data_IF_320060320247
#
_entry.id   IF_320060320247
#
_cell.length_a   1.000
_cell.length_b   1.000
_cell.length_c   1.000
_cell.angle_alpha   90.00
_cell.angle_beta   90.00
_cell.angle_gamma   90.00
#
_symmetry.space_group_name_H-M   'P 1'
#
loop_
_entity.id
_entity.type
_entity.pdbx_description
1 polymer ?
#
# COMPACT_ATOMS: atom_id res chain seq x y z
N UNK A 1 -13.20 28.21 -7.32
CA UNK A 1 -11.47 27.40 -7.02
C UNK A 1 -11.20 27.13 -5.08
N UNK A 2 -11.44 27.93 -4.65
CA UNK A 2 -11.68 27.89 -2.96
C UNK A 2 -11.88 26.91 -2.26
N UNK A 3 -13.74 26.02 -3.13
CA UNK A 3 -14.58 24.91 -2.09
C UNK A 3 -13.57 24.01 -2.69
N UNK A 4 -13.67 23.42 -3.92
CA UNK A 4 -13.00 22.41 -4.17
C UNK A 4 -11.26 21.92 -3.60
N UNK A 5 -10.57 23.26 -3.41
CA UNK A 5 -9.51 23.18 -2.59
C UNK A 5 -9.33 22.68 -1.28
N UNK A 6 -10.12 23.36 -0.48
CA UNK A 6 -10.76 22.90 1.03
C UNK A 6 -11.42 21.29 0.51
N UNK A 7 -12.13 20.63 -0.35
CA UNK A 7 -12.81 19.46 0.11
C UNK A 7 -11.15 18.56 -0.24
N UNK A 8 -10.66 18.58 -1.01
CA UNK A 8 -9.07 18.24 -1.66
C UNK A 8 -8.50 17.87 -0.10
N UNK A 9 -8.39 18.99 -0.30
CA UNK A 9 -6.95 18.79 1.59
C UNK A 9 -7.90 18.05 2.62
N UNK A 10 -9.53 18.32 2.59
CA UNK A 10 -10.38 17.20 3.72
C UNK A 10 -10.14 15.85 3.15
N UNK A 11 -10.23 15.61 2.05
CA UNK A 11 -10.03 13.95 1.46
C UNK A 11 -8.19 13.86 1.77
N UNK A 12 -7.33 14.68 1.31
CA UNK A 12 -6.63 14.04 2.14
C UNK A 12 -6.27 13.59 3.41
N UNK A 13 -6.60 14.33 4.33
CA UNK A 13 -6.69 13.94 5.85
C UNK A 13 -7.93 12.57 6.20
N UNK A 14 -8.20 12.68 5.13
CA UNK A 14 -9.39 11.19 5.55
C UNK A 14 -8.40 10.16 5.02
N UNK A 15 -7.99 10.37 3.78
CA UNK A 15 -6.69 9.61 3.84
C UNK A 15 -6.08 9.24 4.22
N UNK A 16 -5.24 9.77 5.26
CA UNK A 16 -3.92 10.07 6.14
C UNK A 16 -4.59 8.67 6.88
N UNK A 17 -5.89 9.98 7.59
CA UNK A 17 -5.92 9.04 9.65
C UNK A 17 -6.83 7.69 9.16
N UNK A 18 -7.89 8.03 8.06
CA UNK A 18 -8.06 6.70 7.39
C UNK A 18 -7.33 5.39 7.57
N UNK A 19 -5.96 5.42 6.84
CA UNK A 19 -5.18 4.54 6.41
C UNK A 19 -4.40 3.99 7.62
N UNK A 20 -4.09 5.02 8.48
CA UNK A 20 -3.63 4.82 10.25
C UNK A 20 -4.30 4.29 10.77
N UNK A 21 -5.67 4.48 11.10
CA UNK A 21 -6.63 4.00 12.30
C UNK A 21 -6.43 2.52 11.10
N UNK A 22 -6.80 1.79 10.01
CA UNK A 22 -7.14 0.66 9.50
C UNK A 22 -5.99 -0.12 9.26
N UNK A 23 -4.41 0.83 9.56
CA UNK A 23 -3.61 -0.74 9.76
C UNK A 23 -3.43 -0.61 11.12
N UNK A 24 -3.72 0.40 12.20
CA UNK A 24 -3.78 -0.24 13.75
C UNK A 24 -4.69 -1.17 14.10
N UNK A 25 -5.77 -1.20 13.57
CA UNK A 25 -6.72 -2.18 13.35
C UNK A 25 -6.56 -3.49 13.09
N UNK A 26 -6.12 -4.10 11.48
CA UNK A 26 -5.45 -4.74 11.39
C UNK A 26 -4.54 -5.69 11.87
N UNK A 27 -3.25 -4.86 12.45
CA UNK A 27 -1.92 -5.08 12.81
C UNK A 27 -2.51 -5.79 14.30
N UNK A 28 -3.71 -5.28 14.83
CA UNK A 28 -4.26 -5.77 15.99
C UNK A 28 -5.14 -7.02 16.09
N UNK A 29 -5.79 -7.20 14.83
CA UNK A 29 -6.49 -8.40 14.38
C UNK A 29 -5.65 -9.22 14.32
N UNK A 30 -4.54 -9.59 13.18
CA UNK A 30 -3.18 -10.37 13.44
C UNK A 30 -2.17 -10.64 14.25
N UNK A 31 -2.47 -9.56 14.87
CA UNK A 31 -1.35 -10.11 16.32
C UNK A 31 -2.79 -10.99 17.39
N UNK A 32 -3.78 -10.72 17.12
CA UNK A 32 -5.03 -11.58 17.81
C UNK A 32 -5.00 -13.31 17.58
N UNK A 33 -4.75 -13.33 16.00
CA UNK A 33 -4.47 -14.45 15.26
C UNK A 33 -3.22 -15.12 15.64
N UNK A 34 -2.11 -14.44 16.40
CA UNK A 34 -0.82 -15.03 16.84
C UNK A 34 -0.05 -15.14 15.59
N UNK A 35 -0.20 -13.81 14.69
CA UNK A 35 0.65 -14.32 13.57
C UNK A 35 1.95 -13.67 14.02
N UNK A 36 3.31 -13.83 13.64
CA UNK A 36 4.46 -13.62 13.78
C UNK A 36 4.33 -11.71 13.35
N UNK A 37 5.24 -10.79 14.28
CA UNK A 37 5.31 -9.91 14.19
C UNK A 37 5.83 -8.92 12.22
N UNK A 38 6.59 -9.71 12.16
CA UNK A 38 7.38 -9.91 10.58
C UNK A 38 6.84 -10.16 9.66
N UNK A 39 5.54 -10.74 9.79
CA UNK A 39 4.33 -10.95 8.34
C UNK A 39 3.51 -10.30 9.07
N UNK A 40 2.70 -9.46 9.97
CA UNK A 40 2.16 -8.65 10.09
C UNK A 40 2.85 -7.27 9.25
N UNK A 41 3.94 -6.85 9.28
CA UNK A 41 4.86 -5.74 9.16
C UNK A 41 4.28 -5.96 6.99
N UNK A 42 5.31 -7.08 7.18
CA UNK A 42 5.30 -7.18 5.13
C UNK A 42 4.23 -7.64 4.61
N UNK A 43 3.05 -8.26 5.30
CA UNK A 43 1.49 -8.51 4.78
C UNK A 43 0.56 -7.20 5.01
N UNK A 44 0.43 -7.35 6.07
CA UNK A 44 -0.96 -6.33 6.76
C UNK A 44 -0.51 -4.54 6.78
N UNK A 45 0.60 -4.67 7.21
CA UNK A 45 0.74 -2.97 7.16
C UNK A 45 1.03 -2.56 5.77
N UNK A 46 1.76 -3.20 5.08
CA UNK A 46 2.32 -3.34 3.51
C UNK A 46 0.91 -2.77 2.57
N UNK A 47 -0.01 -3.86 2.90
CA UNK A 47 -1.65 -3.47 1.85
C UNK A 47 -1.84 -2.30 2.47
N UNK A 48 -2.28 -1.99 3.94
CA UNK A 48 -2.97 -1.24 4.29
C UNK A 48 -2.55 0.04 4.30
N UNK A 49 -1.33 0.61 4.30
CA UNK A 49 -0.53 1.67 3.88
C UNK A 49 -0.43 2.01 2.59
N UNK A 50 -0.73 0.92 1.53
CA UNK A 50 -1.05 1.06 -0.25
C UNK A 50 -2.85 1.12 -0.11
N UNK A 51 -3.43 0.83 0.46
CA UNK A 51 -4.93 1.16 0.41
C UNK A 51 -5.38 2.49 0.17
N UNK A 52 -5.09 3.40 0.28
CA UNK A 52 -5.01 4.82 -0.27
C UNK A 52 -4.85 5.06 -1.90
N UNK A 53 -3.68 4.54 -1.61
CA UNK A 53 -3.26 4.88 -3.46
C UNK A 53 -4.13 3.57 -4.04
N UNK A 54 -4.58 2.56 -3.57
CA UNK A 54 -5.28 1.49 -4.04
C UNK A 54 -6.40 2.15 -4.62
N UNK A 55 -7.17 2.64 -3.64
CA UNK A 55 -8.58 3.16 -4.07
C UNK A 55 -8.66 4.94 -4.51
N UNK A 56 -7.51 5.47 -4.58
CA UNK A 56 -7.29 6.72 -5.32
C UNK A 56 -7.24 6.08 -6.70
N UNK A 57 -6.42 5.44 -7.53
CA UNK A 57 -6.06 5.39 -8.56
C UNK A 57 -7.35 4.20 -9.06
N UNK A 58 -8.29 3.49 -8.05
CA UNK A 58 -9.37 2.58 -8.77
C UNK A 58 -10.35 3.32 -8.90
N UNK A 59 -10.47 4.47 -8.07
CA UNK A 59 -11.94 5.55 -8.56
C UNK A 59 -11.55 6.44 -9.50
N UNK A 60 -10.27 7.07 -10.02
CA UNK A 60 -9.67 7.52 -10.80
C UNK A 60 -10.12 6.53 -12.42
N UNK A 61 -9.55 5.49 -12.00
CA UNK A 61 -9.37 4.13 -13.55
C UNK A 61 -11.27 4.31 -13.48
N UNK A 62 -11.92 3.93 -12.90
CA UNK A 62 -13.78 3.89 -13.01
C UNK A 62 -14.15 5.29 -13.54
N UNK A 63 -13.62 6.41 -12.82
CA UNK A 63 -13.92 7.69 -13.50
C UNK A 63 -13.56 8.17 -14.64
N UNK A 64 -12.76 8.10 -15.64
CA UNK A 64 -12.33 7.71 -16.96
C UNK A 64 -10.97 8.67 -16.67
N UNK A 65 -10.30 8.84 -15.38
CA UNK A 65 -9.24 9.63 -15.35
C UNK A 65 -7.78 8.51 -15.16
N UNK A 66 -7.99 7.92 -16.15
CA UNK A 66 -6.86 6.83 -16.17
C UNK A 66 -5.33 7.53 -15.98
N UNK A 67 -5.43 8.62 -16.29
CA UNK A 67 -3.80 9.38 -16.18
C UNK A 67 -3.45 9.58 -14.93
N UNK A 68 -4.24 9.77 -14.09
CA UNK A 68 -4.45 10.05 -12.72
C UNK A 68 -4.05 8.49 -11.94
N UNK A 69 -4.75 8.11 -11.87
CA UNK A 69 -4.45 6.50 -11.67
C UNK A 69 -3.02 5.78 -12.17
N UNK A 70 -2.68 6.12 -13.00
CA UNK A 70 -1.00 5.91 -13.34
C UNK A 70 -0.19 6.73 -12.61
N UNK A 71 -0.57 8.17 -13.08
CA UNK A 71 0.38 9.07 -12.16
C UNK A 71 0.81 8.54 -10.81
N UNK A 72 -0.55 8.15 -10.10
CA UNK A 72 -0.73 8.39 -8.89
C UNK A 72 0.15 6.51 -7.99
N UNK A 73 0.07 5.81 -9.35
CA UNK A 73 0.91 4.44 -8.74
C UNK A 73 1.91 4.95 -9.09
N UNK A 74 2.43 5.24 -9.52
CA UNK A 74 3.83 5.56 -10.59
C UNK A 74 4.52 6.29 -9.81
N UNK A 75 3.63 7.64 -9.11
CA UNK A 75 4.54 8.75 -7.66
C UNK A 75 4.83 8.27 -6.61
N UNK A 76 3.94 6.81 -6.32
CA UNK A 76 3.98 6.55 -5.23
C UNK A 76 5.12 5.62 -4.88
N UNK A 77 5.51 4.88 -5.78
CA UNK A 77 6.84 3.87 -6.40
C UNK A 77 7.88 4.92 -6.16
N UNK A 78 8.04 5.79 -6.92
CA UNK A 78 9.09 6.87 -6.66
C UNK A 78 9.12 7.85 -5.77
N UNK A 79 8.27 7.96 -4.59
CA UNK A 79 8.26 8.71 -2.83
C UNK A 79 9.14 7.18 -2.37
N UNK A 80 8.31 6.61 -2.34
CA UNK A 80 8.47 5.47 -1.87
C UNK A 80 10.12 4.47 -1.73
N UNK A 81 11.00 4.74 -2.68
CA UNK A 81 11.97 4.23 -3.50
C UNK A 81 12.61 5.48 -2.72
N UNK A 82 12.79 6.44 -3.88
CA UNK A 82 13.83 7.33 -3.95
C UNK A 82 13.57 8.46 -3.02
N UNK A 83 12.54 8.96 -2.34
CA UNK A 83 12.32 10.24 -1.03
C UNK A 83 12.78 9.59 0.27
N UNK A 84 11.33 8.49 0.37
CA UNK A 84 11.37 8.07 1.66
C UNK A 84 12.83 7.04 2.66
N UNK A 85 13.12 6.11 1.31
CA UNK A 85 14.15 5.17 1.42
C UNK A 85 15.33 6.16 1.51
N UNK A 86 15.78 6.91 0.61
CA UNK A 86 16.74 8.10 1.47
C UNK A 86 16.81 9.28 1.67
N UNK A 87 16.04 9.70 2.83
CA UNK A 87 15.95 9.88 3.68
C UNK A 87 16.21 9.27 5.06
N UNK A 88 15.40 7.85 4.96
CA UNK A 88 15.91 6.67 6.04
C UNK A 88 17.75 6.08 5.71
N UNK A 89 18.46 6.28 4.81
CA UNK A 89 19.63 6.11 4.53
C UNK A 89 20.38 7.29 5.64
N UNK A 90 19.98 8.29 4.51
CA UNK A 90 20.82 9.85 5.32
C UNK A 90 20.96 10.19 6.26
N UNK A 91 19.64 9.64 6.73
CA UNK A 91 19.36 9.90 8.81
C UNK A 91 20.34 8.86 9.33
N UNK A 92 19.98 7.54 8.79
CA UNK A 92 20.54 6.66 9.24
C UNK A 92 21.27 5.20 8.69
N UNK A 93 22.36 5.23 8.60
CA UNK A 93 23.30 4.61 7.68
C UNK A 93 23.13 3.47 8.02
N UNK A 94 22.59 2.02 7.40
CA UNK A 94 22.89 0.57 7.96
C UNK A 94 23.68 -0.31 7.16
N UNK A 95 23.81 -1.48 7.39
CA UNK A 95 24.39 -2.61 6.90
C UNK A 95 22.46 -3.03 6.90
N UNK A 96 22.79 -3.84 5.49
CA UNK A 96 21.47 -4.58 4.84
C UNK A 96 21.75 -6.14 4.51
N UNK A 97 21.38 -6.61 5.04
CA UNK A 97 21.51 -7.83 4.71
C UNK A 97 20.13 -8.23 3.38
N UNK A 98 21.35 -9.02 2.26
CA UNK A 98 20.58 -8.71 0.96
C UNK A 98 19.74 -10.21 0.93
N UNK A 99 19.52 -11.05 1.50
CA UNK A 99 19.13 -12.74 1.79
C UNK A 99 17.49 -12.14 1.69
N UNK A 100 16.55 -11.21 3.00
CA UNK A 100 15.24 -11.04 2.67
C UNK A 100 14.91 -10.51 1.46
N UNK A 101 15.94 -9.45 0.89
CA UNK A 101 15.41 -8.59 -0.21
C UNK A 101 15.75 -9.24 -2.06
N UNK A 102 15.68 -10.54 -2.08
CA UNK A 102 15.87 -11.15 -3.03
C UNK A 102 14.34 -11.23 -3.71
N UNK A 103 13.67 -11.71 -2.99
CA UNK A 103 12.36 -11.93 -3.76
C UNK A 103 11.73 -10.63 -3.89
N UNK A 104 11.49 -9.54 -2.60
CA UNK A 104 10.67 -7.92 -3.10
C UNK A 104 11.41 -7.16 -4.14
N UNK A 105 13.05 -7.51 -3.96
CA UNK A 105 13.50 -6.95 -5.01
C UNK A 105 13.44 -7.55 -6.73
N UNK A 106 13.31 -8.95 -6.82
CA UNK A 106 12.73 -9.73 -8.03
C UNK A 106 11.58 -9.05 -8.26
N UNK A 107 10.53 -9.54 -7.85
CA UNK A 107 9.01 -8.61 -8.33
C UNK A 107 8.96 -7.29 -7.91
N UNK A 108 9.81 -6.80 -7.90
CA UNK A 108 9.83 -5.32 -7.90
C UNK A 108 10.27 -4.95 -9.30
N UNK A 109 11.34 -5.35 -9.96
CA UNK A 109 11.95 -5.61 -10.88
C UNK A 109 11.16 -6.03 -11.85
N UNK A 110 10.56 -7.20 -12.28
CA UNK A 110 9.99 -7.88 -12.71
C UNK A 110 8.46 -7.01 -13.01
N UNK A 111 7.56 -6.66 -11.99
CA UNK A 111 6.74 -5.57 -12.24
C UNK A 111 6.94 -4.23 -13.04
N UNK A 112 8.09 -3.46 -12.69
CA UNK A 112 8.57 -2.45 -14.00
C UNK A 112 8.74 -2.90 -14.88
N UNK A 113 9.34 -4.28 -15.08
CA UNK A 113 9.67 -4.75 -16.56
C UNK A 113 8.25 -4.90 -17.38
N UNK A 114 7.37 -5.59 -17.14
CA UNK A 114 5.24 -5.45 -17.40
C UNK A 114 5.15 -4.09 -17.64
N UNK A 115 5.40 -3.07 -16.90
CA UNK A 115 4.71 -1.90 -16.78
C UNK A 115 5.66 -1.40 -18.22
N UNK A 116 7.02 -1.10 -18.22
CA UNK A 116 7.68 -0.20 -19.28
C UNK A 116 7.33 -1.15 -20.40
N UNK A 117 7.43 -2.39 -20.96
CA UNK A 117 6.91 -3.20 -22.40
C UNK A 117 5.41 -2.35 -22.26
N UNK A 118 4.61 -2.67 -21.36
CA UNK A 118 3.37 -1.65 -21.36
C UNK A 118 2.99 -0.43 -21.76
N UNK A 119 3.71 0.60 -21.58
CA UNK A 119 3.60 1.46 -21.58
C UNK A 119 4.99 1.91 -23.19
N UNK A 120 5.94 1.86 -23.27
CA UNK A 120 6.90 2.04 -24.28
C UNK A 120 6.84 1.19 -25.29
N UNK A 121 6.52 -0.39 -25.50
CA UNK A 121 6.44 -1.21 -26.13
C UNK A 121 4.83 -0.96 -26.90
N UNK A 122 3.92 -1.12 -26.28
CA UNK A 122 2.34 -1.73 -26.49
C UNK A 122 1.16 0.07 -26.51
N UNK A 123 2.42 1.16 -26.26
CA UNK A 123 1.55 2.30 -25.82
C UNK A 123 0.74 2.22 -25.21
N UNK A 124 -0.11 1.21 -24.23
CA UNK A 124 -1.60 1.23 -24.06
C UNK A 124 -1.32 -0.12 -22.66
N UNK A 125 -2.22 -0.19 -21.78
CA UNK A 125 -2.54 -0.70 -20.55
C UNK A 125 -3.72 -1.84 -21.11
N UNK A 126 -4.08 -3.10 -20.61
CA UNK A 126 -4.68 -3.93 -21.71
C UNK A 126 -4.95 -5.03 -20.11
N UNK A 127 -6.50 -5.05 -19.84
CA UNK A 127 -7.34 -6.31 -19.20
C UNK A 127 -6.27 -7.34 -18.62
N UNK A 128 -5.39 -8.27 -20.24
CA UNK A 128 -4.82 -9.00 -19.66
C UNK A 128 -3.56 -8.82 -18.49
N UNK A 129 -3.03 -7.98 -19.57
CA UNK A 129 -1.76 -7.21 -18.12
C UNK A 129 -2.08 -7.23 -16.68
N UNK A 130 -3.50 -6.09 -16.53
CA UNK A 130 -3.50 -5.96 -15.37
C UNK A 130 -3.74 -7.32 -14.71
N UNK A 131 -4.45 -8.16 -15.29
CA UNK A 131 -4.69 -9.86 -14.54
C UNK A 131 -3.40 -10.26 -14.20
N UNK A 132 -2.64 -10.45 -15.58
CA UNK A 132 -0.87 -10.76 -14.98
C UNK A 132 -0.71 -9.98 -13.75
N UNK A 133 -0.50 -9.10 -13.52
CA UNK A 133 0.41 -8.05 -12.43
C UNK A 133 -0.16 -8.31 -11.18
N UNK A 134 -1.95 -8.52 -11.42
CA UNK A 134 -2.71 -9.29 -9.84
C UNK A 134 -1.87 -10.61 -9.74
N UNK A 135 -2.36 -11.18 -10.87
CA UNK A 135 -1.55 -12.31 -10.23
C UNK A 135 -0.19 -12.53 -9.81
N UNK A 136 0.53 -11.90 -10.48
CA UNK A 136 1.89 -11.39 -10.11
C UNK A 136 2.19 -11.17 -8.40
N UNK A 137 1.70 -10.10 -8.44
CA UNK A 137 1.39 -9.74 -6.69
C UNK A 137 0.68 -10.22 -5.80
N UNK A 138 -0.43 -11.75 -5.98
CA UNK A 138 -1.06 -12.56 -5.22
C UNK A 138 0.19 -13.65 -5.39
N UNK A 139 0.88 -14.09 -6.06
CA UNK A 139 2.22 -14.44 -5.83
C UNK A 139 3.30 -13.83 -5.32
N UNK A 140 3.75 -12.81 -5.40
CA UNK A 140 4.45 -12.27 -4.29
C UNK A 140 4.41 -12.27 -2.79
N UNK A 141 2.84 -11.78 -2.52
CA UNK A 141 2.12 -12.08 -1.26
C UNK A 141 2.49 -13.44 -0.71
N UNK A 142 2.17 -14.67 -1.71
CA UNK A 142 2.73 -16.04 -1.35
C UNK A 142 4.09 -16.43 -0.96
N UNK A 143 4.67 -15.68 -1.62
CA UNK A 143 6.22 -15.97 -1.50
C UNK A 143 6.45 -15.39 0.08
N UNK A 144 6.36 -14.22 0.21
CA UNK A 144 6.29 -13.25 1.57
C UNK A 144 5.81 -14.15 2.32
N UNK A 145 5.08 -14.64 2.99
CA UNK A 145 4.30 -15.56 4.05
C UNK A 145 5.12 -16.90 3.94
N UNK A 146 5.54 -18.09 2.64
CA UNK A 146 6.11 -18.97 2.61
C UNK A 146 7.70 -18.58 3.28
N UNK A 147 7.75 -17.55 2.74
CA UNK A 147 9.72 -17.25 3.80
C UNK A 147 9.17 -16.78 4.93
N UNK A 148 8.73 -16.30 5.21
CA UNK A 148 8.22 -15.68 6.94
C UNK A 148 7.95 -16.45 7.33
N UNK A 149 7.40 -17.87 7.14
CA UNK A 149 7.32 -18.78 7.95
C UNK A 149 8.28 -19.82 8.20
N UNK A 150 9.80 -19.52 7.61
CA UNK A 150 10.78 -20.29 7.52
C UNK A 150 12.13 -19.29 8.02
N UNK A 151 11.70 -18.48 8.60
CA UNK A 151 12.14 -17.24 9.47
C UNK A 151 12.26 -17.57 10.91
N UNK A 152 13.73 -17.72 11.37
CA UNK A 152 13.65 -17.93 12.76
C UNK A 152 12.48 -16.65 13.84
N UNK A 153 11.51 -17.47 14.81
CA UNK A 153 10.83 -16.59 15.62
C UNK A 153 11.83 -15.48 16.34
N UNK A 154 11.28 -13.89 16.05
CA UNK A 154 11.48 -13.60 16.90
C UNK A 154 10.96 -12.85 18.19
N UNK A 155 11.43 -12.66 18.87
CA UNK A 155 10.94 -12.14 20.57
C UNK A 155 9.51 -11.62 20.47
N UNK A 156 8.90 -12.40 20.69
CA UNK A 156 7.18 -11.12 20.68
C UNK A 156 7.26 -10.16 21.86
N UNK A 157 7.10 -9.05 21.10
CA UNK A 157 6.83 -7.61 22.05
C UNK A 157 5.14 -8.02 22.62
N UNK A 158 5.03 -8.26 24.10
CA UNK A 158 4.14 -7.85 24.69
C UNK A 158 3.59 -6.71 24.81
N UNK A 159 2.44 -6.54 23.31
CA UNK A 159 1.91 -5.34 23.25
C UNK A 159 0.44 -5.63 24.10
N UNK A 160 -0.57 -5.08 25.38
CA UNK A 160 -1.50 -5.54 25.40
C UNK A 160 -2.72 -5.82 24.48
N UNK A 161 -3.05 -6.44 24.37
CA UNK A 161 -4.20 -7.16 23.62
C UNK A 161 -5.48 -5.70 22.80
N UNK A 162 -5.92 -5.26 22.48
CA UNK A 162 -6.30 -4.47 21.88
C UNK A 162 -7.96 -5.20 21.98
N UNK A 163 -9.08 -4.60 22.61
CA UNK A 163 -10.51 -4.97 22.58
C UNK A 163 -11.27 -5.01 21.29
N UNK A 164 -12.18 -6.31 21.29
CA UNK A 164 -12.10 -6.55 19.47
C UNK A 164 -13.45 -5.49 19.21
N UNK A 165 -14.35 -5.00 19.88
CA UNK A 165 -14.65 -3.70 19.20
C UNK A 165 -13.99 -2.69 19.31
N UNK A 166 -12.82 -2.01 19.69
CA UNK A 166 -12.07 -1.01 19.18
C UNK A 166 -11.42 -1.45 17.81
N UNK A 167 -10.72 -2.98 17.42
CA UNK A 167 -10.58 -3.21 16.55
C UNK A 167 -11.15 -3.17 15.06
N UNK A 168 -12.72 -3.73 15.20
CA UNK A 168 -13.94 -3.79 14.81
C UNK A 168 -14.15 -1.70 14.05
N UNK A 169 -14.37 -1.04 15.41
CA UNK A 169 -13.94 0.35 14.71
C UNK A 169 -13.61 1.14 13.85
N UNK A 170 -11.95 0.88 14.51
CA UNK A 170 -10.57 1.28 13.50
C UNK A 170 -11.12 0.59 11.84
N UNK A 171 -11.05 -0.60 12.01
CA UNK A 171 -11.25 -1.04 10.76
C UNK A 171 -12.30 -0.62 10.05
N UNK A 172 -13.56 -0.66 10.36
CA UNK A 172 -14.22 0.44 9.40
C UNK A 172 -14.87 1.65 9.42
N UNK A 173 -14.10 2.77 10.55
CA UNK A 173 -14.44 3.83 10.29
C UNK A 173 -12.85 4.51 9.69
N UNK A 174 -11.30 3.82 9.69
CA UNK A 174 -10.35 3.33 8.89
C UNK A 174 -10.38 3.41 7.36
N UNK A 175 -11.79 2.25 6.54
CA UNK A 175 -12.25 2.02 5.41
C UNK A 175 -12.83 3.06 4.75
N UNK A 176 -13.79 3.46 5.33
CA UNK A 176 -14.67 4.55 5.60
C UNK A 176 -14.06 5.57 4.93
N UNK A 177 -12.98 6.29 5.83
CA UNK A 177 -12.62 7.30 5.63
C UNK A 177 -11.47 7.35 4.61
N UNK A 178 -10.83 6.18 4.28
CA UNK A 178 -9.99 5.97 3.04
C UNK A 178 -11.16 6.20 2.07
N UNK A 179 -12.37 5.68 1.91
CA UNK A 179 -13.44 5.55 0.53
C UNK A 179 -13.71 6.83 0.18
N UNK A 180 -13.90 7.67 1.64
CA UNK A 180 -14.46 8.83 1.49
C UNK A 180 -13.66 9.95 1.03
N UNK A 181 -12.40 9.81 1.44
CA UNK A 181 -11.00 11.01 1.47
C UNK A 181 -10.86 10.29 -0.31
N UNK A 182 -10.80 8.85 -0.62
CA UNK A 182 -10.57 8.59 -1.86
C UNK A 182 -11.65 9.66 -3.31
N UNK A 183 -12.60 9.52 -3.03
CA UNK A 183 -13.52 10.43 -3.72
C UNK A 183 -13.66 11.96 -3.83
N UNK A 184 -13.36 12.68 -2.40
CA UNK A 184 -13.42 13.88 -2.09
C UNK A 184 -11.53 14.39 -3.26
N UNK A 185 -11.14 13.18 -3.17
CA UNK A 185 -9.62 13.68 -3.90
C UNK A 185 -9.66 13.58 -4.93
N UNK A 186 -10.42 12.66 -5.93
CA UNK A 186 -10.58 12.48 -7.20
C UNK A 186 -11.42 13.38 -7.84
N UNK A 187 -12.68 13.55 -7.04
CA UNK A 187 -13.73 14.64 -7.70
C UNK A 187 -13.36 16.04 -7.95
N UNK A 188 -12.11 16.14 -6.80
CA UNK A 188 -12.22 17.56 -6.66
C UNK A 188 -10.82 18.17 -7.27
N UNK A 189 -9.67 17.01 -7.22
CA UNK A 189 -8.17 17.40 -8.14
C UNK A 189 -8.87 16.96 -9.48
N UNK A 190 -9.82 17.12 -10.05
CA UNK A 190 -9.68 16.76 -11.56
C UNK A 190 -10.48 18.12 -12.01
N UNK A 191 -10.81 18.81 -11.44
CA UNK A 191 -11.24 20.75 -11.22
C UNK A 191 -10.15 21.59 -11.63
#
# INVERSE_FOLDING_TARGET
MIIPGILFLFGLLCLIKGGDWFVDGASALARRFHLPELLIGATVVSVGTTLPEVMVSTISAVSGHGEIAYGNAIGSVICNTALIAAITVAVRPGKVDPKPLRVPVAFFFAAAAIYCVAAYGMGRFTRPMGLLMLGMFVAYMAANVWQMKNAPAEPEHEEEPMGIGKIVLLLVVGAALIALGANLLVDNGTL
#
